data_IF_042324735194
#
_entry.id   IF_042324735194
#
_cell.length_a   1.000
_cell.length_b   1.000
_cell.length_c   1.000
_cell.angle_alpha   90.00
_cell.angle_beta   90.00
_cell.angle_gamma   90.00
#
_symmetry.space_group_name_H-M   'P 1'
#
loop_
_entity.id
_entity.type
_entity.pdbx_description
1 polymer ?
#
# COMPACT_ATOMS: atom_id res chain seq x y z
N UNK A 1 4.95 25.38 19.36
CA UNK A 1 3.97 24.16 19.41
C UNK A 1 4.81 23.21 18.76
N UNK A 2 5.13 22.30 19.02
CA UNK A 2 5.39 20.94 17.70
C UNK A 2 4.02 20.02 17.11
N UNK A 3 4.67 20.34 15.75
CA UNK A 3 3.26 20.13 15.07
C UNK A 3 3.82 18.27 14.61
N UNK A 4 2.76 17.58 14.28
CA UNK A 4 3.53 16.27 13.01
C UNK A 4 3.14 16.53 12.03
N UNK A 5 3.99 15.88 11.18
CA UNK A 5 3.81 16.31 10.38
C UNK A 5 3.57 14.39 9.24
N UNK A 6 2.93 14.46 8.58
CA UNK A 6 2.59 13.53 7.48
C UNK A 6 2.64 13.89 5.99
N UNK A 7 4.03 13.20 5.32
CA UNK A 7 4.42 12.57 4.11
C UNK A 7 3.43 11.57 3.36
N UNK A 8 3.12 11.87 2.47
CA UNK A 8 2.20 10.86 1.57
C UNK A 8 3.00 10.98 0.36
N UNK A 9 3.15 9.40 0.32
CA UNK A 9 3.46 8.79 -0.82
C UNK A 9 3.00 8.07 -1.83
N UNK A 10 2.29 8.46 -2.86
CA UNK A 10 1.07 7.73 -3.68
C UNK A 10 2.90 6.53 -4.24
N UNK A 11 2.06 4.84 -4.36
CA UNK A 11 2.74 4.08 -4.35
C UNK A 11 2.09 3.38 -5.66
N UNK A 12 2.78 2.74 -6.36
CA UNK A 12 2.02 1.91 -7.25
C UNK A 12 2.51 0.39 -6.53
N UNK A 13 1.84 -0.87 -6.33
CA UNK A 13 1.78 -2.28 -6.39
C UNK A 13 2.60 -2.94 -7.18
N UNK A 14 3.82 -3.06 -7.19
CA UNK A 14 4.24 -4.33 -7.91
C UNK A 14 3.57 -5.91 -7.48
N UNK A 15 3.81 -6.84 -8.67
CA UNK A 15 3.25 -8.19 -8.72
C UNK A 15 4.02 -8.89 -7.44
N UNK A 16 5.06 -8.49 -6.93
CA UNK A 16 5.69 -8.93 -5.64
C UNK A 16 4.75 -8.66 -4.22
N UNK A 17 3.94 -7.37 -4.28
CA UNK A 17 3.29 -6.92 -3.33
C UNK A 17 1.87 -7.26 -2.87
N UNK A 18 2.11 -8.53 -4.18
CA UNK A 18 0.27 -8.98 -4.40
C UNK A 18 0.01 -10.49 -3.50
N UNK A 19 1.14 -11.01 -2.72
CA UNK A 19 1.49 -11.82 -2.19
C UNK A 19 1.19 -13.32 -2.78
N UNK A 20 0.28 -14.23 -2.54
CA UNK A 20 -0.75 -15.35 -2.82
C UNK A 20 -1.25 -14.82 -4.62
N UNK A 21 -1.65 -13.55 -4.75
CA UNK A 21 -2.29 -13.40 -6.00
C UNK A 21 -0.90 -12.83 -6.91
N UNK A 22 -0.23 -13.15 -6.98
CA UNK A 22 0.99 -12.35 -7.92
C UNK A 22 1.26 -12.96 -8.92
N UNK A 23 1.04 -14.43 -9.16
CA UNK A 23 0.87 -15.30 -10.68
C UNK A 23 -0.21 -14.55 -11.51
N UNK A 24 -1.29 -15.01 -10.59
CA UNK A 24 -3.07 -14.05 -11.51
C UNK A 24 -2.74 -13.23 -11.97
N UNK A 25 -2.08 -12.06 -10.94
CA UNK A 25 -2.18 -10.83 -12.09
C UNK A 25 -0.94 -10.73 -13.19
N UNK A 26 0.22 -11.06 -12.94
CA UNK A 26 1.21 -11.23 -13.45
C UNK A 26 0.56 -11.75 -15.26
N UNK A 27 0.05 -13.08 -15.00
CA UNK A 27 -0.97 -13.79 -16.23
C UNK A 27 -1.58 -12.72 -16.80
N UNK A 28 -3.09 -11.98 -15.89
CA UNK A 28 -3.94 -10.80 -16.90
C UNK A 28 -2.78 -9.78 -17.60
N UNK A 29 -1.82 -9.33 -16.65
CA UNK A 29 -1.38 -8.38 -17.67
C UNK A 29 -0.49 -8.88 -18.80
N UNK A 30 0.32 -9.92 -18.58
CA UNK A 30 0.29 -10.31 -20.13
C UNK A 30 -0.58 -10.86 -21.00
N UNK A 31 -1.47 -11.20 -20.52
CA UNK A 31 -2.72 -11.73 -21.78
C UNK A 31 -3.30 -10.19 -21.77
N UNK A 32 -3.06 -9.08 -21.54
CA UNK A 32 -3.48 -8.02 -21.74
C UNK A 32 -2.68 -6.93 -22.57
N UNK A 33 -1.51 -6.93 -22.43
CA UNK A 33 -0.46 -6.06 -22.89
C UNK A 33 0.56 -7.05 -23.51
N UNK A 34 0.48 -8.19 -23.67
CA UNK A 34 1.89 -8.94 -24.40
C UNK A 34 3.03 -8.68 -23.47
N UNK A 35 4.17 -9.78 -23.62
CA UNK A 35 5.87 -9.98 -22.88
C UNK A 35 6.19 -8.36 -23.31
N UNK A 36 6.32 -7.72 -24.37
CA UNK A 36 7.05 -6.41 -24.48
C UNK A 36 6.27 -5.27 -23.35
N UNK A 37 4.68 -5.02 -23.71
CA UNK A 37 3.91 -4.31 -22.77
C UNK A 37 4.28 -4.87 -20.58
N UNK A 38 4.03 -6.06 -20.71
CA UNK A 38 4.72 -6.43 -19.39
C UNK A 38 5.98 -6.24 -19.25
N UNK A 39 7.01 -6.22 -19.75
CA UNK A 39 8.38 -5.81 -19.75
C UNK A 39 8.17 -4.14 -19.50
N UNK A 40 7.79 -3.45 -20.36
CA UNK A 40 7.87 -1.76 -20.50
C UNK A 40 6.96 -1.26 -19.02
N UNK A 41 5.97 -2.25 -18.59
CA UNK A 41 5.29 -1.36 -17.09
C UNK A 41 6.64 -1.92 -16.18
N UNK A 42 7.04 -3.09 -16.42
CA UNK A 42 7.69 -3.77 -14.74
C UNK A 42 8.90 -2.23 -15.29
N UNK A 43 9.82 -2.04 -15.96
CA UNK A 43 10.79 -1.22 -16.23
C UNK A 43 10.24 0.44 -15.84
N UNK A 44 9.10 1.29 -15.82
CA UNK A 44 8.26 2.11 -15.63
C UNK A 44 8.28 2.18 -13.93
N UNK A 45 7.04 0.79 -13.26
CA UNK A 45 7.63 0.50 -11.68
C UNK A 45 9.35 0.85 -11.11
N UNK A 46 10.23 -0.24 -11.79
CA UNK A 46 11.35 0.15 -11.31
C UNK A 46 12.00 1.47 -11.31
N UNK A 47 11.83 2.26 -11.98
CA UNK A 47 12.12 3.88 -12.52
C UNK A 47 11.74 4.69 -11.37
N UNK A 48 10.51 4.29 -11.55
CA UNK A 48 9.22 5.05 -10.43
C UNK A 48 9.54 4.50 -8.90
N UNK A 49 10.07 3.16 -8.30
CA UNK A 49 10.66 3.34 -7.15
C UNK A 49 11.56 3.48 -6.76
N UNK A 50 13.10 3.68 -7.61
CA UNK A 50 13.69 4.40 -7.77
C UNK A 50 14.09 5.82 -7.38
N UNK A 51 13.04 6.81 -8.04
CA UNK A 51 12.83 8.25 -8.08
C UNK A 51 12.48 7.99 -6.18
N UNK A 52 11.16 6.95 -5.84
CA UNK A 52 11.04 7.72 -4.31
C UNK A 52 12.10 7.07 -3.55
N UNK A 53 12.70 6.41 -3.51
CA UNK A 53 14.13 6.12 -2.93
C UNK A 53 15.28 7.22 -3.24
N UNK A 54 15.37 7.84 -3.93
CA UNK A 54 16.05 9.08 -4.15
C UNK A 54 15.20 10.50 -3.85
N UNK A 55 13.89 10.40 -3.42
CA UNK A 55 13.33 11.38 -2.91
C UNK A 55 13.34 11.75 -1.13
N UNK A 56 13.16 10.10 -0.97
CA UNK A 56 13.70 10.01 0.68
C UNK A 56 15.06 10.42 1.33
N UNK A 57 16.12 9.91 -0.01
CA UNK A 57 17.02 10.19 0.71
C UNK A 57 17.80 11.29 0.59
N UNK A 58 17.04 12.35 -0.16
CA UNK A 58 17.31 14.38 0.11
C UNK A 58 16.19 14.73 1.27
N UNK A 59 15.42 13.75 2.29
CA UNK A 59 14.47 14.42 3.20
C UNK A 59 15.32 14.25 4.33
N UNK A 60 15.78 15.58 5.09
CA UNK A 60 16.49 15.81 6.20
C UNK A 60 15.97 15.15 7.64
N UNK A 61 15.35 13.97 7.91
CA UNK A 61 14.81 13.32 8.61
C UNK A 61 15.71 12.80 9.72
N UNK A 62 14.94 12.88 10.76
CA UNK A 62 15.55 12.56 11.96
C UNK A 62 14.61 11.12 11.89
N UNK A 63 15.35 9.96 12.01
CA UNK A 63 14.55 8.54 11.33
C UNK A 63 14.55 8.16 12.77
N UNK A 64 14.60 8.07 14.04
CA UNK A 64 14.43 8.02 15.36
C UNK A 64 12.98 8.64 15.70
N UNK A 65 12.54 9.53 15.17
CA UNK A 65 11.20 10.55 15.14
C UNK A 65 10.20 9.80 13.74
N UNK A 66 10.68 9.26 13.24
CA UNK A 66 9.45 8.84 11.95
C UNK A 66 9.28 7.35 12.04
N UNK A 67 7.33 7.85 11.92
CA UNK A 67 6.78 6.41 11.95
C UNK A 67 6.62 6.07 10.32
N UNK A 68 6.47 4.54 10.16
CA UNK A 68 6.28 4.56 8.63
C UNK A 68 4.64 3.54 8.76
N UNK A 69 4.00 4.04 7.72
CA UNK A 69 2.25 3.69 7.63
C UNK A 69 2.32 3.15 5.92
N UNK A 70 2.04 1.70 5.66
CA UNK A 70 1.81 1.29 4.61
C UNK A 70 0.88 0.56 4.42
N UNK A 71 0.06 0.77 2.59
CA UNK A 71 -1.03 0.14 2.02
C UNK A 71 -0.82 -1.39 2.50
N UNK A 72 -2.07 -2.20 2.43
CA UNK A 72 -2.05 -3.12 2.86
C UNK A 72 -1.19 -4.12 3.79
N UNK A 73 -0.60 -3.11 5.07
CA UNK A 73 -0.11 -3.62 6.14
C UNK A 73 -0.99 -3.75 7.53
N UNK A 74 -1.63 -5.52 8.02
CA UNK A 74 -2.95 -5.08 9.20
C UNK A 74 -2.03 -4.76 10.33
N UNK A 75 -3.02 -4.07 10.81
CA UNK A 75 -2.16 -4.22 12.86
C UNK A 75 -2.67 -5.62 13.67
N UNK A 76 -1.54 -6.35 13.47
CA UNK A 76 -1.56 -7.49 13.61
C UNK A 76 -0.39 -8.14 14.84
N UNK A 77 0.90 -7.08 14.88
CA UNK A 77 1.73 -7.68 16.26
C UNK A 77 2.57 -8.48 15.28
N UNK A 78 2.91 -8.64 13.71
CA UNK A 78 3.89 -9.47 13.22
C UNK A 78 4.19 -8.49 11.85
N UNK A 79 4.35 -7.06 11.65
CA UNK A 79 4.11 -6.50 10.75
C UNK A 79 5.51 -6.14 10.04
N UNK A 80 6.33 -6.28 11.31
CA UNK A 80 7.73 -6.55 11.01
C UNK A 80 8.04 -8.07 10.17
N UNK A 81 7.61 -8.76 10.67
CA UNK A 81 7.85 -10.22 9.83
C UNK A 81 7.37 -10.47 8.22
N UNK A 82 6.15 -9.67 8.41
CA UNK A 82 5.54 -9.54 6.65
C UNK A 82 6.12 -8.18 5.88
N UNK A 83 6.57 -7.20 6.27
CA UNK A 83 7.40 -6.67 5.38
C UNK A 83 8.62 -7.33 5.48
N UNK A 84 9.60 -7.97 6.27
CA UNK A 84 10.60 -8.57 5.77
C UNK A 84 10.17 -9.58 4.78
N UNK A 85 9.12 -10.74 4.74
CA UNK A 85 8.73 -11.98 4.04
C UNK A 85 8.27 -11.10 2.21
N UNK A 86 8.32 -10.41 2.49
CA UNK A 86 8.03 -9.51 1.18
C UNK A 86 8.96 -8.81 0.22
N UNK A 87 9.75 -8.35 1.22
CA UNK A 87 10.82 -7.49 1.08
C UNK A 87 11.79 -8.68 0.49
N UNK A 88 12.13 -10.17 0.75
CA UNK A 88 12.57 -11.29 0.52
C UNK A 88 12.21 -11.50 -1.24
N UNK A 89 10.91 -11.64 -1.09
CA UNK A 89 9.87 -11.58 -2.72
C UNK A 89 10.40 -10.97 -3.92
N UNK A 90 11.02 -9.59 -3.59
CA UNK A 90 12.09 -8.57 -4.33
C UNK A 90 10.82 -7.60 -4.08
N UNK A 91 9.70 -7.11 -3.26
CA UNK A 91 8.73 -6.31 -3.26
C UNK A 91 10.05 -5.16 -2.66
N UNK A 92 10.21 -3.74 -3.99
CA UNK A 92 10.87 -2.80 -3.59
C UNK A 92 10.22 -1.94 -2.44
N UNK A 93 9.18 -1.68 -2.18
CA UNK A 93 8.31 -0.67 -1.23
C UNK A 93 8.78 -1.51 0.45
N UNK A 94 8.92 -2.93 0.54
CA UNK A 94 9.17 -3.58 1.38
C UNK A 94 10.61 -3.41 1.73
N UNK A 95 11.67 -3.44 0.58
CA UNK A 95 12.60 -3.30 0.66
C UNK A 95 13.22 -1.83 1.15
N UNK A 96 12.52 -0.88 0.91
CA UNK A 96 12.77 0.25 1.43
C UNK A 96 12.00 0.63 2.65
N UNK A 97 10.93 0.00 3.23
CA UNK A 97 10.73 -0.17 4.41
C UNK A 97 11.76 -0.68 5.52
N UNK A 98 12.21 -1.90 4.85
CA UNK A 98 13.21 -2.73 5.70
C UNK A 98 14.99 -1.43 6.42
N UNK A 99 14.86 -0.87 5.14
CA UNK A 99 15.94 0.41 5.22
C UNK A 99 15.55 1.28 5.68
N UNK A 100 14.54 1.69 5.95
CA UNK A 100 14.10 3.23 6.94
C UNK A 100 13.95 2.71 8.47
N UNK A 101 13.59 1.42 8.61
CA UNK A 101 13.74 1.11 9.80
C UNK A 101 14.77 0.56 10.39
N UNK A 102 15.78 0.13 9.89
CA UNK A 102 17.22 -0.16 9.87
C UNK A 102 18.04 1.30 10.18
N UNK A 103 17.62 2.50 10.06
CA UNK A 103 18.24 4.14 10.21
C UNK A 103 17.44 4.27 11.42
N UNK A 104 16.22 3.97 12.02
CA UNK A 104 15.43 3.93 13.79
C UNK A 104 14.23 4.29 13.15
N UNK A 105 13.34 4.47 11.63
CA UNK A 105 12.27 4.46 12.15
C UNK A 105 11.30 3.41 12.17
N UNK A 106 10.14 3.73 12.80
CA UNK A 106 9.19 2.60 13.67
C UNK A 106 8.07 2.61 12.44
N UNK A 107 7.85 0.88 12.26
CA UNK A 107 7.17 0.70 11.52
C UNK A 107 5.67 0.42 12.87
N UNK A 108 4.54 0.84 11.34
CA UNK A 108 3.18 1.00 12.27
C UNK A 108 2.24 -0.30 11.47
N UNK A 109 1.37 -0.96 12.39
CA UNK A 109 0.30 -1.68 11.29
C UNK A 109 -0.51 -0.34 11.16
N UNK A 110 -0.76 -0.21 9.52
CA UNK A 110 -1.70 0.91 9.47
C UNK A 110 -3.19 0.24 8.84
N UNK A 111 -3.54 -1.19 8.68
CA UNK A 111 -4.93 -1.68 8.21
C UNK A 111 -5.64 -2.26 8.93
N UNK A 112 -7.15 -2.35 8.57
CA UNK A 112 -7.65 -3.69 9.54
C UNK A 112 -7.35 -4.67 8.91
N UNK A 113 -7.14 -5.69 9.62
CA UNK A 113 -6.83 -7.39 9.25
C UNK A 113 -8.45 -7.81 8.27
N UNK A 114 -9.07 -7.39 8.83
CA UNK A 114 -10.99 -8.01 8.47
C UNK A 114 -10.69 -7.48 6.91
N UNK A 115 -11.02 -6.01 6.75
CA UNK A 115 -10.88 -5.51 6.01
C UNK A 115 -10.02 -5.93 4.77
N UNK A 116 -9.13 -5.97 4.44
CA UNK A 116 -7.75 -6.68 3.91
C UNK A 116 -8.53 -8.28 3.32
N UNK A 117 -9.22 -8.80 4.55
CA UNK A 117 -9.45 -10.30 3.64
C UNK A 117 -10.89 -10.18 3.21
N UNK A 118 -11.08 -8.94 2.98
CA UNK A 118 -12.93 -8.58 2.31
C UNK A 118 -12.22 -8.39 0.71
N UNK A 119 -11.16 -7.01 0.94
CA UNK A 119 -11.11 -6.88 -0.49
C UNK A 119 -10.19 -7.81 -1.17
N UNK A 120 -9.62 -8.91 -0.73
CA UNK A 120 -8.59 -10.03 -1.02
C UNK A 120 -9.97 -11.04 -1.77
N UNK A 121 -10.74 -11.16 -1.06
CA UNK A 121 -11.62 -12.06 -1.64
C UNK A 121 -12.53 -11.95 -2.71
N UNK A 122 -13.08 -10.40 -2.57
CA UNK A 122 -13.62 -9.83 -3.93
C UNK A 122 -12.83 -9.85 -5.13
N UNK A 123 -10.96 -9.45 -4.89
CA UNK A 123 -10.11 -9.47 -6.02
C UNK A 123 -10.42 -10.71 -6.40
N UNK A 124 -10.52 -12.37 -5.64
CA UNK A 124 -9.76 -13.18 -6.22
C UNK A 124 -11.57 -13.50 -7.02
N UNK A 125 -12.78 -13.35 -6.29
CA UNK A 125 -13.84 -13.44 -7.28
C UNK A 125 -13.88 -12.86 -8.42
N UNK A 126 -12.91 -11.38 -8.85
CA UNK A 126 -13.08 -10.86 -10.02
C UNK A 126 -12.20 -11.58 -11.05
N UNK A 127 -11.11 -12.26 -10.39
CA UNK A 127 -9.86 -12.76 -11.26
C UNK A 127 -10.37 -14.46 -11.65
N UNK A 128 -11.33 -14.88 -11.07
CA UNK A 128 -11.66 -16.10 -11.39
C UNK A 128 -13.33 -16.37 -12.39
N UNK A 129 -13.74 -15.25 -11.59
CA UNK A 129 -15.48 -15.48 -12.45
C UNK A 129 -14.79 -15.44 -14.18
N UNK A 130 -15.41 -16.90 -14.65
CA UNK A 130 -16.25 -16.76 -16.24
C UNK A 130 -17.68 -16.33 -16.53
N UNK A 131 -18.07 -15.73 -16.04
CA UNK A 131 -19.63 -15.93 -16.45
C UNK A 131 -19.32 -14.56 -17.48
N UNK A 132 -20.92 -15.20 -18.05
CA UNK A 132 -20.74 -13.18 -19.23
C UNK A 132 -21.25 -12.24 -17.71
N UNK A 133 -20.58 -11.05 -17.85
CA UNK A 133 -20.74 -10.16 -17.25
C UNK A 133 -22.62 -9.16 -17.14
N UNK A 134 -23.38 -10.09 -16.58
CA UNK A 134 -24.67 -8.73 -16.27
C UNK A 134 -24.21 -7.42 -15.79
N UNK A 135 -25.10 -6.73 -16.64
CA UNK A 135 -24.09 -5.04 -16.09
C UNK A 135 -24.18 -4.81 -14.67
N UNK A 136 -25.49 -5.60 -13.95
CA UNK A 136 -25.75 -5.55 -12.37
C UNK A 136 -24.97 -5.76 -11.84
N UNK A 137 -24.46 -7.28 -12.17
CA UNK A 137 -23.03 -7.37 -11.36
C UNK A 137 -21.88 -7.05 -11.22
N UNK A 138 -21.58 -6.15 -12.12
CA UNK A 138 -20.59 -4.96 -12.42
C UNK A 138 -20.96 -4.18 -11.73
N UNK A 139 -21.29 -3.55 -12.01
CA UNK A 139 -22.06 -2.49 -11.06
C UNK A 139 -22.19 -2.56 -9.40
N UNK A 140 -22.75 -3.83 -8.65
CA UNK A 140 -22.53 -3.80 -7.40
C UNK A 140 -21.55 -4.32 -6.86
N UNK A 141 -20.31 -4.90 -7.64
CA UNK A 141 -18.89 -4.96 -7.05
C UNK A 141 -18.30 -4.23 -7.39
N UNK A 142 -18.74 -3.25 -8.21
CA UNK A 142 -17.57 -1.72 -7.85
C UNK A 142 -18.31 -1.14 -6.56
N UNK A 143 -19.12 -1.18 -6.50
CA UNK A 143 -19.77 -0.35 -5.18
C UNK A 143 -19.48 -0.85 -4.00
N UNK A 144 -19.38 -2.21 -3.80
CA UNK A 144 -18.97 -3.06 -2.59
C UNK A 144 -17.21 -2.62 -2.52
N UNK A 145 -16.34 -2.46 -3.98
CA UNK A 145 -14.80 -2.36 -3.62
C UNK A 145 -14.79 -0.61 -3.32
N UNK A 146 -15.59 0.64 -3.93
CA UNK A 146 -15.91 1.89 -3.60
C UNK A 146 -16.06 1.93 -2.06
N UNK A 147 -17.12 1.11 -1.58
CA UNK A 147 -17.01 1.13 -0.19
C UNK A 147 -16.09 0.72 0.79
N UNK A 148 -15.80 -0.81 0.65
CA UNK A 148 -14.05 -1.34 0.68
C UNK A 148 -13.33 0.02 0.70
N UNK A 149 -13.21 0.62 0.06
CA UNK A 149 -11.83 1.24 -0.23
C UNK A 149 -11.97 3.01 1.30
N UNK A 150 -13.41 2.95 0.66
CA UNK A 150 -13.68 4.31 1.89
C UNK A 150 -13.77 3.67 3.34
N UNK A 151 -14.34 2.39 3.36
CA UNK A 151 -14.11 2.15 5.21
C UNK A 151 -11.91 1.87 5.56
N UNK A 152 -11.61 1.06 4.53
CA UNK A 152 -10.05 1.25 4.79
C UNK A 152 -9.63 2.53 4.99
N UNK A 153 -9.90 3.60 3.90
CA UNK A 153 -9.47 5.02 4.38
C UNK A 153 -9.45 5.69 5.87
N UNK A 154 -10.99 5.59 5.85
CA UNK A 154 -11.14 6.01 7.49
C UNK A 154 -10.14 5.21 8.94
N UNK A 155 -10.22 3.83 8.42
CA UNK A 155 -8.98 2.99 9.43
C UNK A 155 -7.91 3.61 9.49
N UNK A 156 -7.15 3.72 8.09
CA UNK A 156 -5.98 3.89 7.66
C UNK A 156 -5.92 5.50 8.89
N UNK A 157 -6.87 6.82 8.08
CA UNK A 157 -6.90 7.81 9.00
C UNK A 157 -6.71 7.42 10.94
N UNK A 158 -7.48 6.92 10.68
CA UNK A 158 -7.50 6.58 13.10
C UNK A 158 -6.41 6.38 13.08
N UNK A 159 -5.74 5.51 12.43
CA UNK A 159 -4.67 5.02 13.24
C UNK A 159 -3.28 5.83 12.98
N UNK A 160 -3.15 6.66 11.82
CA UNK A 160 -2.68 8.14 11.71
C UNK A 160 -2.84 8.85 12.84
N UNK A 161 -4.12 9.22 12.89
CA UNK A 161 -4.36 9.94 14.35
C UNK A 161 -3.99 9.68 15.91
N UNK A 162 -4.59 8.49 15.77
CA UNK A 162 -4.10 7.87 17.21
C UNK A 162 -2.62 7.45 17.61
N UNK A 163 -1.78 6.97 16.46
CA UNK A 163 -0.21 6.86 16.35
C UNK A 163 0.64 7.80 16.16
N UNK A 164 0.37 9.34 14.96
CA UNK A 164 1.56 9.97 15.35
C UNK A 164 1.36 10.24 16.09
N UNK A 165 2.50 11.18 16.67
CA UNK A 165 2.69 12.11 17.97
C UNK A 165 3.62 13.17 17.57
N UNK A 166 3.08 14.07 18.39
CA UNK A 166 3.60 15.77 17.90
C UNK A 166 4.95 16.24 18.20
N UNK A 167 5.82 16.25 17.11
CA UNK A 167 7.32 16.50 16.95
C UNK A 167 7.52 15.04 16.02
N UNK A 168 6.92 14.08 15.67
CA UNK A 168 6.87 13.24 15.02
C UNK A 168 6.86 13.47 13.78
N UNK A 169 7.31 12.89 12.34
CA UNK A 169 6.91 12.99 11.30
C UNK A 169 6.76 11.14 10.86
N UNK A 170 5.80 11.14 10.28
CA UNK A 170 4.66 10.03 9.41
C UNK A 170 5.41 10.14 7.82
N UNK A 171 5.75 8.79 7.16
CA UNK A 171 5.86 8.93 5.89
C UNK A 171 4.42 8.12 5.49
N UNK A 172 3.92 8.11 4.90
CA UNK A 172 2.59 7.26 4.48
C UNK A 172 2.82 6.75 2.81
N UNK A 173 2.72 5.33 2.63
CA UNK A 173 2.71 4.90 1.58
C UNK A 173 1.77 4.08 0.79
N UNK A 174 0.39 4.74 0.57
CA UNK A 174 -0.34 5.03 -0.28
C UNK A 174 -0.90 4.59 -1.43
N UNK A 175 -1.73 3.55 -1.39
CA UNK A 175 -1.97 4.04 -3.32
C UNK A 175 -3.22 5.05 -4.02
N UNK A 176 -2.83 5.20 -5.34
CA UNK A 176 -3.51 6.58 -5.44
C UNK A 176 -4.88 6.31 -5.40
N UNK A 177 -5.54 5.54 -5.48
CA UNK A 177 -6.93 5.55 -5.34
C UNK A 177 -7.56 5.63 -3.67
N UNK A 178 -7.01 5.85 -2.71
CA UNK A 178 -7.01 6.30 -1.64
C UNK A 178 -7.42 7.69 -1.14
N UNK A 179 -7.89 7.99 -0.51
CA UNK A 179 -8.34 9.38 0.09
C UNK A 179 -8.50 9.30 1.27
N UNK A 180 -7.50 9.22 1.57
CA UNK A 180 -7.13 9.81 3.48
C UNK A 180 -7.00 10.84 4.21
N UNK A 181 -6.74 11.70 3.00
CA UNK A 181 -7.23 13.05 3.62
C UNK A 181 -7.97 14.30 4.42
N UNK A 182 -9.30 13.75 3.82
CA UNK A 182 -10.60 14.28 4.28
C UNK A 182 -10.38 13.86 5.92
N UNK A 183 -9.97 12.64 6.30
CA UNK A 183 -10.25 12.06 7.49
C UNK A 183 -9.34 12.43 8.55
N UNK A 184 -8.10 12.87 8.22
CA UNK A 184 -7.03 13.02 8.77
C UNK A 184 -7.41 14.66 9.74
N UNK A 185 -6.86 14.62 10.98
CA UNK A 185 -6.64 15.49 12.15
C UNK A 185 -6.30 16.31 11.64
N UNK A 186 -6.41 17.57 11.85
CA UNK A 186 -5.29 18.82 11.23
C UNK A 186 -5.15 19.69 12.86
N UNK A 187 -3.93 19.50 13.13
CA UNK A 187 -3.79 19.86 14.38
C UNK A 187 -2.08 20.35 14.04
#
# INVERSE_FOLDING_TARGET
>A
TLTRTLIYIPIIHTPADMGALQGSVVRATLEKLGRTGLTQKMQRIEEFWTEIDRVIDRLSLSFDRVRLYQDGLPVCGREAGIVTELAQTGSRNHQLLLRLMAQGATLMGTESSDLLVQEYQLALQSLTSRAPRAAGLKARRQALGDSLLQQRDRFIAQRINETLQRGETGILFLGMLHAVAGFLHQD
#
